data_IF_498870947546
#
_entry.id   IF_498870947546
#
_cell.length_a   1.000
_cell.length_b   1.000
_cell.length_c   1.000
_cell.angle_alpha   90.00
_cell.angle_beta   90.00
_cell.angle_gamma   90.00
#
_symmetry.space_group_name_H-M   'P 1'
#
loop_
_entity.id
_entity.type
_entity.pdbx_description
1 polymer ?
#
# COMPACT_ATOMS: atom_id res chain seq x y z
N UNK A 1 14.44 -0.63 14.05
CA UNK A 1 13.48 -0.43 15.31
C UNK A 1 13.12 0.89 15.26
N UNK A 2 11.44 1.09 15.23
CA UNK A 2 10.91 2.51 15.09
C UNK A 2 10.74 3.10 16.66
N UNK A 3 10.71 4.65 16.88
CA UNK A 3 10.60 5.34 17.92
C UNK A 3 8.82 6.35 17.56
N UNK A 4 8.10 5.73 18.50
CA UNK A 4 7.06 7.19 18.73
C UNK A 4 7.47 7.52 20.13
N UNK A 5 6.78 8.67 19.69
CA UNK A 5 6.73 9.58 20.96
C UNK A 5 5.40 9.45 21.21
N UNK A 6 4.96 9.64 22.75
CA UNK A 6 4.02 9.71 23.75
C UNK A 6 2.83 9.81 22.98
N UNK A 7 3.00 10.86 22.38
CA UNK A 7 1.99 12.16 21.40
C UNK A 7 1.20 10.60 20.40
N UNK A 8 2.19 9.86 20.02
CA UNK A 8 1.48 8.79 19.09
C UNK A 8 1.23 7.50 19.58
N UNK A 9 0.63 7.18 20.85
CA UNK A 9 0.62 6.37 21.77
C UNK A 9 -0.60 5.60 20.88
N UNK A 10 -1.33 5.96 20.02
CA UNK A 10 -2.82 5.58 19.09
C UNK A 10 -1.98 4.31 18.18
N UNK A 11 -1.16 5.16 17.18
CA UNK A 11 -0.57 4.33 16.31
C UNK A 11 0.65 3.09 16.41
N UNK A 12 1.42 3.45 17.94
CA UNK A 12 1.98 2.73 18.56
C UNK A 12 1.10 1.32 18.77
N UNK A 13 0.11 1.74 19.54
CA UNK A 13 -0.34 -0.02 19.82
C UNK A 13 -1.38 -0.65 18.65
N UNK A 14 -1.97 0.45 18.10
CA UNK A 14 -2.41 -0.37 16.51
C UNK A 14 -0.99 -1.19 15.72
N UNK A 15 -0.39 -0.56 15.70
CA UNK A 15 0.82 -1.12 15.65
C UNK A 15 1.24 -2.84 16.27
N UNK A 16 1.46 -2.47 17.81
CA UNK A 16 1.54 -3.87 18.31
C UNK A 16 0.41 -4.73 18.47
N UNK A 17 -1.01 -3.95 17.96
CA UNK A 17 -2.23 -5.35 18.01
C UNK A 17 -1.92 -5.98 17.01
N UNK A 18 -1.40 -5.45 15.89
CA UNK A 18 -1.13 -6.11 14.14
C UNK A 18 0.47 -7.15 14.57
N UNK A 19 0.98 -7.18 15.71
CA UNK A 19 1.95 -7.64 15.58
C UNK A 19 2.09 -9.72 15.19
N UNK A 20 0.92 -9.91 16.16
CA UNK A 20 0.21 -11.31 16.07
C UNK A 20 0.15 -12.04 14.52
N UNK A 21 -0.48 -10.76 13.82
CA UNK A 21 -0.56 -11.33 12.41
C UNK A 21 -0.04 -10.65 11.34
N UNK A 22 1.29 -10.44 12.07
CA UNK A 22 2.43 -10.04 10.68
C UNK A 22 3.00 -11.37 10.88
N UNK A 23 3.15 -12.18 11.29
CA UNK A 23 3.54 -13.43 11.09
C UNK A 23 3.21 -14.13 10.14
N UNK A 24 1.68 -14.26 9.92
CA UNK A 24 0.89 -15.08 8.80
C UNK A 24 1.20 -14.98 7.79
N UNK A 25 1.93 -14.03 7.03
CA UNK A 25 2.07 -12.98 6.02
C UNK A 25 3.83 -12.88 5.81
N UNK A 26 4.31 -13.05 4.48
CA UNK A 26 5.80 -12.55 4.39
C UNK A 26 5.49 -11.73 3.52
N UNK A 27 4.59 -10.99 2.68
CA UNK A 27 4.42 -9.74 2.31
C UNK A 27 4.09 -8.56 3.72
N UNK A 28 3.94 -9.06 4.92
CA UNK A 28 3.54 -8.04 6.02
C UNK A 28 5.03 -7.75 6.46
N UNK A 29 5.25 -6.41 7.07
CA UNK A 29 6.76 -6.33 7.79
C UNK A 29 6.48 -6.60 8.87
N UNK A 30 7.23 -7.77 9.57
CA UNK A 30 7.40 -8.54 11.01
C UNK A 30 7.29 -7.76 12.03
N UNK A 31 6.70 -7.76 12.86
CA UNK A 31 6.53 -6.77 14.49
C UNK A 31 7.72 -7.63 15.57
N UNK A 32 8.55 -8.01 15.83
CA UNK A 32 9.55 -8.66 16.12
C UNK A 32 9.12 -9.19 17.81
N UNK A 33 9.11 -7.68 18.24
CA UNK A 33 8.62 -7.10 19.72
C UNK A 33 8.54 -5.45 19.95
N UNK A 34 7.86 -5.21 20.88
CA UNK A 34 8.23 -3.86 21.44
C UNK A 34 8.29 -3.38 23.49
N UNK A 35 8.49 -2.63 23.36
CA UNK A 35 9.07 -1.96 24.25
C UNK A 35 8.28 -0.44 24.54
N UNK A 36 7.86 0.02 26.24
CA UNK A 36 7.76 1.37 26.57
C UNK A 36 8.63 1.89 27.91
N UNK A 37 9.45 3.02 27.45
CA UNK A 37 9.99 3.41 28.47
C UNK A 37 9.23 4.87 28.37
N UNK A 38 10.38 6.29 27.74
CA UNK A 38 10.02 7.65 27.54
C UNK A 38 8.53 7.48 26.07
N UNK A 39 9.28 6.74 25.15
CA UNK A 39 8.97 6.49 24.07
C UNK A 39 8.72 4.82 23.88
N UNK A 40 7.57 4.95 22.73
CA UNK A 40 7.22 3.45 22.19
C UNK A 40 8.39 2.82 21.26
N UNK A 41 8.96 1.67 21.68
CA UNK A 41 10.00 1.43 20.96
C UNK A 41 9.46 0.16 20.01
N UNK A 42 9.36 0.24 19.00
CA UNK A 42 9.06 -0.96 18.02
C UNK A 42 10.08 -1.94 17.26
N UNK A 43 9.91 -3.08 17.63
CA UNK A 43 11.03 -3.85 16.72
C UNK A 43 10.54 -4.94 15.49
N UNK A 44 11.36 -3.90 14.53
CA UNK A 44 10.39 -4.77 12.96
C UNK A 44 12.18 -5.38 12.29
N UNK A 45 11.07 -6.67 11.75
CA UNK A 45 12.64 -7.51 10.93
C UNK A 45 12.80 -6.34 10.13
N UNK A 46 14.58 -6.41 9.52
CA UNK A 46 15.44 -6.08 9.05
C UNK A 46 15.06 -6.10 7.70
N UNK A 47 15.24 -4.70 6.89
CA UNK A 47 14.98 -4.49 5.39
C UNK A 47 15.97 -3.86 5.05
N UNK A 48 17.33 -4.47 4.39
CA UNK A 48 18.68 -3.75 4.27
C UNK A 48 18.59 -2.87 3.10
N UNK A 49 17.43 -3.37 2.31
CA UNK A 49 17.62 -2.32 0.96
C UNK A 49 16.37 -1.20 1.25
N UNK A 50 15.82 -0.74 2.28
CA UNK A 50 15.03 0.50 2.29
C UNK A 50 13.87 -0.04 1.74
N UNK A 51 13.59 1.07 1.01
CA UNK A 51 12.08 1.15 0.22
C UNK A 51 12.14 1.33 -0.92
N UNK A 52 10.90 1.00 -1.52
CA UNK A 52 10.33 1.02 -3.01
C UNK A 52 10.67 2.96 -3.57
N UNK A 53 10.35 3.71 -2.75
CA UNK A 53 10.75 4.91 -2.76
C UNK A 53 11.72 5.22 -3.20
N UNK A 54 12.85 4.46 -2.41
CA UNK A 54 14.25 5.05 -2.34
C UNK A 54 14.16 3.93 -4.03
N UNK A 55 14.68 3.27 -4.08
CA UNK A 55 14.86 2.15 -5.17
C UNK A 55 13.56 2.94 -6.74
N UNK A 56 13.09 3.40 -6.37
CA UNK A 56 12.34 4.06 -7.62
C UNK A 56 12.90 5.49 -7.58
N UNK A 57 13.28 6.35 -7.24
CA UNK A 57 14.12 7.77 -7.42
C UNK A 57 15.47 7.11 -7.90
N UNK A 58 16.15 5.84 -7.37
CA UNK A 58 17.66 5.89 -7.78
C UNK A 58 17.35 5.44 -9.58
N UNK A 59 16.03 5.03 -10.02
CA UNK A 59 16.28 4.41 -11.22
C UNK A 59 15.19 5.02 -11.66
N UNK A 60 14.62 6.60 -11.24
CA UNK A 60 13.55 7.33 -12.06
C UNK A 60 12.67 6.81 -12.49
N UNK A 61 11.97 5.78 -12.06
CA UNK A 61 10.74 4.56 -12.23
C UNK A 61 11.11 3.11 -12.66
N UNK A 62 10.38 2.28 -12.21
CA UNK A 62 11.28 1.26 -12.41
C UNK A 62 10.71 0.63 -14.35
N UNK A 63 9.68 0.94 -14.69
CA UNK A 63 8.93 0.60 -15.38
C UNK A 63 7.92 -0.43 -15.58
N UNK A 64 7.07 -0.29 -16.15
CA UNK A 64 5.96 -1.33 -15.98
C UNK A 64 6.29 -3.16 -15.75
N UNK A 65 7.26 -3.74 -16.35
CA UNK A 65 7.46 -4.78 -16.21
C UNK A 65 8.07 -5.23 -15.33
N UNK A 66 9.50 -4.52 -14.88
CA UNK A 66 10.53 -4.36 -13.14
C UNK A 66 9.32 -4.35 -12.56
N UNK A 67 8.27 -3.74 -12.34
CA UNK A 67 7.29 -3.57 -10.98
C UNK A 67 5.99 -4.29 -11.01
N UNK A 68 6.32 -5.78 -11.81
CA UNK A 68 5.25 -6.56 -11.61
C UNK A 68 5.39 -6.79 -11.01
N UNK A 69 6.55 -7.66 -10.27
CA UNK A 69 6.43 -8.57 -9.24
C UNK A 69 6.40 -7.85 -7.76
N UNK A 70 6.59 -6.75 -7.54
CA UNK A 70 6.34 -5.53 -6.61
C UNK A 70 5.40 -5.31 -6.24
N UNK A 71 4.45 -5.32 -7.41
CA UNK A 71 3.04 -4.92 -7.53
C UNK A 71 1.81 -6.06 -7.22
N UNK A 72 2.03 -7.49 -7.44
CA UNK A 72 1.60 -8.64 -6.64
C UNK A 72 1.75 -9.04 -5.49
N UNK A 73 2.99 -8.37 -5.06
CA UNK A 73 2.98 -8.71 -3.41
C UNK A 73 2.86 -7.62 -2.68
N UNK A 74 2.85 -6.58 -3.13
CA UNK A 74 1.91 -6.21 -2.23
C UNK A 74 0.56 -6.05 -2.57
N UNK A 75 -0.57 -6.39 -3.62
CA UNK A 75 -1.81 -7.17 -3.50
C UNK A 75 -1.90 -8.28 -2.62
N UNK A 76 -1.06 -9.47 -2.55
CA UNK A 76 -0.88 -10.44 -1.74
C UNK A 76 -1.02 -9.83 -0.29
N UNK A 77 0.01 -8.73 -0.10
CA UNK A 77 -0.37 -7.85 1.52
C UNK A 77 -1.52 -7.63 1.88
N UNK A 78 -2.28 -6.89 0.95
CA UNK A 78 -3.71 -6.55 1.04
C UNK A 78 -4.50 -7.43 0.55
N UNK A 79 -4.64 -7.88 0.12
CA UNK A 79 -5.46 -9.53 -0.08
C UNK A 79 -5.65 -9.68 1.69
N UNK A 80 -4.54 -10.27 1.88
CA UNK A 80 -4.17 -10.57 3.51
C UNK A 80 -4.49 -9.54 4.88
N UNK A 81 -4.61 -8.47 4.60
CA UNK A 81 -5.53 -7.13 5.54
C UNK A 81 -6.88 -7.60 5.49
N UNK A 82 -7.32 -7.18 4.19
CA UNK A 82 -8.48 -7.59 3.39
C UNK A 82 -9.29 -8.43 3.90
N UNK A 83 -9.32 -9.79 3.55
CA UNK A 83 -9.73 -10.90 4.43
C UNK A 83 -9.65 -10.67 5.52
N UNK A 84 -8.98 -10.18 6.75
CA UNK A 84 -8.95 -9.97 8.18
C UNK A 84 -9.85 -9.06 8.49
N UNK A 85 -10.52 -8.06 7.90
CA UNK A 85 -11.13 -6.97 7.54
C UNK A 85 -10.47 -5.93 8.23
N UNK A 86 -9.32 -5.92 7.97
CA UNK A 86 -8.34 -4.84 8.00
C UNK A 86 -7.93 -3.94 6.72
N UNK A 87 -8.03 -2.49 7.38
CA UNK A 87 -7.71 -1.35 6.33
C UNK A 87 -5.95 -1.04 6.60
N UNK A 88 -5.22 -0.61 5.86
CA UNK A 88 -3.28 -0.21 6.42
C UNK A 88 -3.92 1.45 6.29
N UNK A 89 -5.08 1.93 4.96
CA UNK A 89 -4.85 3.57 5.40
C UNK A 89 -3.86 4.31 4.94
N UNK A 90 -2.80 4.04 4.67
CA UNK A 90 -1.19 4.34 4.13
C UNK A 90 -0.48 4.04 3.17
N UNK A 91 -1.06 3.56 1.93
CA UNK A 91 -0.80 2.58 0.76
C UNK A 91 0.55 3.31 0.30
N UNK A 92 1.96 3.82 0.29
CA UNK A 92 2.58 4.33 -1.04
C UNK A 92 4.07 3.68 -0.55
N UNK A 93 4.86 4.27 -1.56
CA UNK A 93 6.44 3.62 -2.01
C UNK A 93 7.41 3.68 -0.67
N UNK A 94 7.03 4.72 0.08
CA UNK A 94 7.69 4.69 1.29
C UNK A 94 7.45 3.59 2.62
N UNK A 95 5.96 3.36 2.04
CA UNK A 95 5.65 2.03 2.89
C UNK A 95 5.78 0.42 3.01
N UNK A 96 6.49 0.60 1.67
CA UNK A 96 7.01 -1.23 1.10
C UNK A 96 8.68 -1.13 1.01
N UNK A 97 8.95 -2.03 2.20
CA UNK A 97 10.13 -2.32 2.17
C UNK A 97 11.01 -3.39 1.37
N UNK A 98 11.91 -3.12 0.92
CA UNK A 98 12.55 -4.46 -0.01
C UNK A 98 13.55 -4.86 1.40
N UNK A 99 12.83 -6.65 1.65
CA UNK A 99 13.77 -6.83 2.32
C UNK A 99 14.96 -7.99 1.68
N UNK A 100 15.64 -8.58 2.64
CA UNK A 100 17.24 -9.32 2.19
C UNK A 100 17.31 -10.16 1.44
N UNK A 101 16.07 -10.91 0.88
CA UNK A 101 15.78 -11.76 -0.49
C UNK A 101 15.64 -10.76 -1.80
N UNK A 102 15.38 -9.35 -1.46
CA UNK A 102 14.86 -8.91 -2.69
C UNK A 102 13.49 -8.80 -2.42
N UNK A 103 12.53 -9.32 -2.11
CA UNK A 103 11.06 -9.14 -2.58
C UNK A 103 10.44 -8.14 -1.18
N UNK A 104 9.47 -7.65 -1.51
CA UNK A 104 9.00 -6.42 -0.45
C UNK A 104 7.98 -6.99 0.51
N UNK A 105 7.85 -6.27 1.58
CA UNK A 105 6.96 -6.38 2.64
C UNK A 105 6.37 -5.15 2.78
N UNK A 106 4.76 -5.02 3.25
CA UNK A 106 4.09 -3.94 3.18
C UNK A 106 4.19 -3.21 5.17
N UNK A 107 4.56 -1.98 5.26
CA UNK A 107 4.51 -2.29 6.31
C UNK A 107 4.30 -0.65 6.93
N UNK A 108 4.44 -0.25 8.31
CA UNK A 108 3.49 0.84 8.69
C UNK A 108 1.98 1.12 9.13
N UNK A 109 1.94 0.04 9.99
CA UNK A 109 0.44 -0.50 10.57
C UNK A 109 -0.04 0.29 11.56
N UNK A 110 0.23 1.69 11.84
CA UNK A 110 0.37 2.56 12.69
C UNK A 110 -1.26 3.44 12.05
N UNK A 111 -1.39 3.52 11.09
CA UNK A 111 -2.36 3.88 10.79
C UNK A 111 -3.85 2.94 10.44
N UNK A 112 -3.39 1.53 10.25
CA UNK A 112 -4.54 0.47 10.45
C UNK A 112 -5.80 0.71 11.08
N UNK A 113 -6.84 0.06 10.16
CA UNK A 113 -7.61 0.05 11.37
C UNK A 113 -8.64 -1.60 10.63
N UNK A 114 -9.40 -2.01 11.75
CA UNK A 114 -9.58 -3.51 11.90
C UNK A 114 -11.62 -2.83 11.76
N UNK A 115 -12.05 -3.24 10.80
CA UNK A 115 -13.47 -3.17 10.45
C UNK A 115 -14.47 -3.87 11.10
N UNK A 116 -15.01 -3.51 12.09
CA UNK A 116 -15.81 -4.60 13.10
C UNK A 116 -17.74 -4.08 12.74
N UNK A 117 -18.39 -5.18 12.26
CA UNK A 117 -19.78 -4.90 11.96
C UNK A 117 -19.80 -3.49 10.78
N UNK A 118 -20.45 -2.75 12.28
CA UNK A 118 -21.16 -1.63 12.33
C UNK A 118 -19.74 -0.31 12.14
N UNK A 119 -18.80 -0.40 11.84
CA UNK A 119 -17.92 0.11 12.16
C UNK A 119 -18.01 1.31 10.44
N UNK A 120 -18.35 2.44 11.04
CA UNK A 120 -18.31 4.06 10.44
C UNK A 120 -17.18 4.50 9.98
N UNK A 121 -16.49 4.60 9.44
CA UNK A 121 -15.07 5.11 8.71
C UNK A 121 -15.12 6.51 7.85
N UNK A 122 -14.86 7.57 8.77
CA UNK A 122 -14.73 8.77 7.58
C UNK A 122 -13.70 9.65 8.62
N UNK A 123 -12.88 9.23 9.31
CA UNK A 123 -11.98 10.02 9.47
C UNK A 123 -10.32 10.33 8.50
N UNK A 124 -9.96 11.30 7.88
CA UNK A 124 -8.97 11.31 7.05
C UNK A 124 -7.80 10.15 7.04
N UNK A 125 -7.50 9.74 6.35
CA UNK A 125 -6.06 8.63 5.79
C UNK A 125 -5.67 8.94 4.44
N UNK A 126 -5.07 8.11 4.29
CA UNK A 126 -3.29 8.46 3.40
C UNK A 126 -3.31 9.80 3.15
N UNK A 127 -1.93 10.00 2.93
CA UNK A 127 -0.55 11.07 2.17
C UNK A 127 -1.71 11.92 1.30
N UNK A 128 -1.24 13.11 1.29
CA UNK A 128 -1.88 13.85 0.73
C UNK A 128 -2.12 13.33 -1.13
N UNK A 129 -0.83 13.06 -1.11
CA UNK A 129 -0.98 12.20 -3.12
C UNK A 129 -1.74 10.79 -3.37
N UNK A 130 -1.86 10.16 -2.21
CA UNK A 130 -2.55 9.01 -2.22
C UNK A 130 -3.95 9.12 -1.76
N UNK A 131 -4.45 10.20 -0.92
CA UNK A 131 -5.74 10.42 -0.71
C UNK A 131 -6.78 10.33 -1.45
N UNK A 132 -8.10 9.32 -1.65
CA UNK A 132 -9.31 9.31 -2.59
C UNK A 132 -10.18 10.04 -2.42
N UNK A 133 -10.91 10.10 -3.96
CA UNK A 133 -11.90 11.51 -3.61
C UNK A 133 -13.10 11.09 -2.51
N UNK A 134 -13.34 10.05 -2.46
CA UNK A 134 -14.24 9.80 -0.64
C UNK A 134 -13.59 10.51 0.44
N UNK A 135 -12.06 10.37 0.75
CA UNK A 135 -12.57 10.99 2.22
C UNK A 135 -11.70 12.31 1.91
N UNK A 136 -11.43 13.37 0.82
CA UNK A 136 -11.51 14.00 0.84
C UNK A 136 -12.84 14.92 0.85
N UNK A 137 -13.74 14.09 0.09
CA UNK A 137 -15.15 14.29 0.27
C UNK A 137 -16.07 14.28 1.99
N UNK A 138 -15.33 13.63 2.73
CA UNK A 138 -15.76 13.34 3.93
C UNK A 138 -16.44 12.30 3.99
N UNK A 139 -16.55 11.72 2.90
CA UNK A 139 -17.45 10.40 3.00
C UNK A 139 -17.18 9.21 3.39
N UNK A 140 -18.20 8.55 4.21
CA UNK A 140 -17.45 7.10 4.62
C UNK A 140 -17.06 6.16 3.82
N UNK A 141 -15.94 5.52 4.03
CA UNK A 141 -15.13 4.33 3.11
C UNK A 141 -14.60 3.21 3.70
N UNK A 142 -14.32 2.47 2.69
CA UNK A 142 -14.10 1.02 3.41
C UNK A 142 -12.80 0.80 2.74
N UNK A 143 -12.06 -0.48 2.38
CA UNK A 143 -10.86 -1.14 1.78
C UNK A 143 -10.64 -0.51 1.15
N UNK A 144 -11.86 -0.12 0.07
CA UNK A 144 -11.50 0.51 -1.48
C UNK A 144 -10.21 1.66 -1.35
N UNK A 145 -10.57 2.16 -0.19
CA UNK A 145 -9.41 3.48 0.07
C UNK A 145 -7.60 2.83 -0.21
N UNK A 146 -7.39 1.18 0.38
CA UNK A 146 -6.42 0.80 0.36
C UNK A 146 -5.89 0.31 -1.29
N UNK A 147 -6.94 0.25 -2.10
CA UNK A 147 -6.96 -0.17 -3.67
C UNK A 147 -6.59 0.99 -4.48
N UNK A 148 -6.92 2.54 -3.87
CA UNK A 148 -7.34 3.63 -4.81
C UNK A 148 -5.79 3.90 -4.29
N UNK A 149 -4.98 3.97 -3.05
CA UNK A 149 -3.71 4.31 -2.38
C UNK A 149 -2.82 3.78 -3.27
N UNK A 150 -2.89 2.16 -3.47
CA UNK A 150 -2.42 1.45 -4.27
C UNK A 150 -1.82 1.26 -5.73
N UNK A 151 -3.29 2.31 -6.41
CA UNK A 151 -3.10 2.61 -7.63
C UNK A 151 -1.84 3.34 -7.74
N UNK A 152 -2.21 4.50 -7.26
CA UNK A 152 -1.62 5.99 -7.12
C UNK A 152 0.06 5.76 -6.91
N UNK A 153 -0.25 4.45 -6.29
CA UNK A 153 1.41 4.02 -5.72
C UNK A 153 2.32 3.26 -6.80
N UNK A 154 1.62 2.24 -7.44
CA UNK A 154 2.34 1.64 -8.51
C UNK A 154 2.12 2.63 -9.93
N UNK A 155 1.20 3.22 -10.25
CA UNK A 155 1.36 4.49 -11.18
C UNK A 155 3.09 5.14 -10.95
N UNK A 156 3.39 5.74 -9.50
CA UNK A 156 4.36 5.97 -9.01
C UNK A 156 6.10 5.29 -9.06
N UNK A 157 5.54 3.90 -8.83
CA UNK A 157 7.07 3.01 -8.75
C UNK A 157 7.23 2.67 -10.01
N UNK A 158 6.42 2.74 -11.29
CA UNK A 158 6.46 2.91 -12.77
C UNK A 158 7.48 3.54 -12.97
N UNK A 159 6.53 4.85 -12.79
CA UNK A 159 6.88 5.96 -13.39
C UNK A 159 7.83 7.08 -12.71
N UNK A 160 8.24 7.56 -11.72
CA UNK A 160 9.00 7.80 -10.50
C UNK A 160 7.99 9.03 -10.88
N UNK A 161 6.66 9.23 -10.98
CA UNK A 161 5.65 10.51 -11.00
C UNK A 161 4.16 10.10 -10.18
N UNK A 162 3.33 11.08 -10.06
CA UNK A 162 2.15 11.01 -9.09
C UNK A 162 1.50 11.35 -10.70
N UNK A 163 -0.12 10.62 -11.03
CA UNK A 163 -0.57 10.97 -11.56
C UNK A 163 -1.50 11.84 -11.53
N UNK A 164 -1.78 12.20 -10.52
CA UNK A 164 -2.85 13.54 -9.79
C UNK A 164 -1.73 13.94 -8.81
N UNK A 165 -1.23 15.09 -9.23
CA UNK A 165 -0.80 16.11 -7.95
C UNK A 165 -0.85 17.42 -8.21
N UNK A 166 -1.15 18.45 -7.27
CA UNK A 166 -1.04 19.66 -7.86
C UNK A 166 -1.06 20.53 -6.12
N UNK A 167 -0.17 21.58 -5.93
CA UNK A 167 0.19 21.87 -5.12
C UNK A 167 -1.04 22.82 -3.88
N UNK A 168 -1.40 23.54 -4.93
CA UNK A 168 -3.29 24.39 -4.43
C UNK A 168 -4.32 23.00 -3.96
N UNK A 169 -4.73 22.63 -2.72
CA UNK A 169 -5.48 21.80 -2.53
C UNK A 169 -6.77 22.00 -3.04
N UNK A 170 -7.16 23.24 -3.31
CA UNK A 170 -8.52 23.10 -4.53
C UNK A 170 -8.67 22.45 -5.61
N UNK A 171 -7.42 22.95 -6.28
CA UNK A 171 -6.98 22.64 -7.94
C UNK A 171 -6.68 21.01 -7.61
N UNK A 172 -6.14 20.14 -6.48
CA UNK A 172 -5.44 18.70 -6.35
C UNK A 172 -6.64 18.16 -6.37
N UNK A 173 -7.65 18.60 -5.24
CA UNK A 173 -9.24 18.22 -5.50
C UNK A 173 -10.24 17.64 -6.14
N UNK A 174 -10.01 18.80 -7.27
CA UNK A 174 -10.56 18.90 -8.32
C UNK A 174 -10.14 18.25 -9.33
N UNK A 175 -8.87 17.86 -9.59
CA UNK A 175 -7.97 16.75 -10.65
C UNK A 175 -8.69 15.52 -9.71
N UNK A 176 -8.54 15.32 -8.93
CA UNK A 176 -8.60 13.67 -8.09
C UNK A 176 -10.32 13.49 -8.29
N UNK A 177 -11.01 14.27 -8.39
CA UNK A 177 -12.68 14.19 -8.72
C UNK A 177 -12.51 14.15 -10.10
N UNK A 178 -12.17 14.56 -11.10
CA UNK A 178 -12.14 14.63 -12.28
C UNK A 178 -11.36 13.37 -12.62
N UNK A 179 -10.41 12.17 -12.36
CA UNK A 179 -10.01 10.99 -12.50
C UNK A 179 -9.28 11.21 -13.64
N UNK A 180 -9.03 12.12 -14.61
CA UNK A 180 -8.37 11.84 -15.68
C UNK A 180 -6.79 11.80 -15.53
N UNK A 181 -6.30 10.42 -15.77
CA UNK A 181 -4.99 9.90 -16.02
C UNK A 181 -4.15 9.93 -16.93
N UNK A 182 -3.10 10.44 -17.12
CA UNK A 182 -1.60 10.36 -18.36
C UNK A 182 -0.95 9.54 -18.17
N UNK A 183 -0.77 8.59 -19.10
CA UNK A 183 0.09 7.66 -18.58
C UNK A 183 1.42 8.22 -19.74
N UNK A 184 3.04 8.23 -19.47
CA UNK A 184 3.94 8.26 -19.55
C UNK A 184 5.11 6.81 -20.75
N UNK A 185 5.91 7.02 -21.41
CA UNK A 185 6.40 5.95 -21.71
C UNK A 185 6.94 5.27 -20.90
N UNK A 186 7.09 5.04 -19.61
CA UNK A 186 7.49 3.98 -18.41
C UNK A 186 6.49 3.16 -18.81
N UNK A 187 5.56 3.25 -19.47
CA UNK A 187 3.61 2.02 -19.26
C UNK A 187 4.53 1.12 -20.62
N UNK A 188 5.16 0.40 -21.23
CA UNK A 188 5.16 -0.02 -21.99
C UNK A 188 4.18 -1.69 -22.74
N UNK A 189 2.97 -1.57 -21.91
CA UNK A 189 2.05 -2.28 -21.80
C UNK A 189 0.31 -1.73 -21.22
N UNK A 190 -0.05 -2.31 -22.54
CA UNK A 190 -1.94 -2.05 -22.21
C UNK A 190 -2.27 -2.76 -20.62
N UNK A 191 -1.62 -3.78 -20.40
CA UNK A 191 -2.39 -4.50 -18.94
C UNK A 191 -2.05 -3.26 -17.97
N UNK A 192 -0.87 -2.99 -17.84
CA UNK A 192 -0.68 -2.37 -16.47
C UNK A 192 -1.63 -0.89 -16.55
N UNK A 193 -1.67 -0.06 -17.53
CA UNK A 193 -2.41 1.04 -17.67
C UNK A 193 -4.08 0.19 -17.17
N UNK A 194 -4.27 -0.44 -18.07
CA UNK A 194 -5.80 -1.05 -17.90
C UNK A 194 -5.80 -1.17 -16.29
N UNK A 195 -5.12 -2.09 -15.73
CA UNK A 195 -5.51 -2.79 -13.81
C UNK A 195 -5.33 -1.18 -13.43
N UNK A 196 -3.78 0.14 -13.63
CA UNK A 196 -4.32 1.30 -12.86
C UNK A 196 -5.24 1.87 -13.13
N UNK A 197 -6.30 1.87 -14.30
CA UNK A 197 -7.47 2.69 -14.81
C UNK A 197 -8.43 2.20 -13.81
N UNK A 198 -8.40 0.57 -13.90
CA UNK A 198 -9.38 0.08 -12.88
C UNK A 198 -9.76 0.12 -11.14
N UNK A 199 -8.30 0.74 -10.67
CA UNK A 199 -8.06 0.57 -9.25
C UNK A 199 -8.52 2.28 -8.97
N UNK A 200 -7.90 3.20 -9.83
CA UNK A 200 -8.37 4.49 -9.48
C UNK A 200 -9.69 4.86 -10.16
N UNK A 201 -10.79 4.34 -9.95
CA UNK A 201 -11.96 4.65 -10.35
C UNK A 201 -12.53 5.60 -9.34
N UNK A 202 -13.03 6.70 -9.72
CA UNK A 202 -13.56 7.50 -8.67
C UNK A 202 -14.50 6.81 -7.67
N UNK A 203 -15.49 6.24 -8.23
CA UNK A 203 -16.90 5.53 -7.48
C UNK A 203 -15.94 4.48 -6.71
N UNK A 204 -15.91 4.17 -5.77
CA UNK A 204 -14.90 3.16 -4.86
C UNK A 204 -15.51 2.03 -5.23
N UNK A 205 -16.85 1.73 -5.58
CA UNK A 205 -17.73 0.36 -5.41
C UNK A 205 -17.51 -0.24 -6.95
N UNK A 206 -16.49 0.81 -8.14
CA UNK A 206 -16.22 0.27 -9.32
C UNK A 206 -14.67 0.17 -9.19
N UNK A 207 -14.10 -0.08 -8.17
CA UNK A 207 -12.53 -0.60 -7.77
C UNK A 207 -12.14 -2.24 -8.04
N UNK A 208 -11.42 -2.41 -8.28
CA UNK A 208 -11.11 -3.90 -8.25
C UNK A 208 -11.00 -3.87 -6.62
N UNK A 209 -11.14 -5.42 -6.32
CA UNK A 209 -10.79 -6.07 -5.10
C UNK A 209 -9.45 -6.15 -5.52
N UNK A 210 -8.89 -6.48 -4.09
CA UNK A 210 -7.04 -7.15 -4.19
C UNK A 210 -7.26 -8.33 -4.70
N UNK A 211 -8.61 -9.25 -4.51
CA UNK A 211 -8.79 -10.88 -5.09
C UNK A 211 -8.75 -10.71 -6.62
N UNK A 212 -9.95 -9.69 -6.72
CA UNK A 212 -9.89 -8.89 -8.75
C UNK A 212 -8.52 -8.85 -8.92
N UNK A 213 -7.36 -8.24 -8.31
CA UNK A 213 -6.38 -7.59 -8.83
C UNK A 213 -5.44 -8.47 -9.51
N UNK A 214 -5.26 -9.59 -8.41
CA UNK A 214 -4.28 -10.57 -8.35
C UNK A 214 -4.63 -11.53 -9.91
N UNK A 215 -5.99 -11.30 -10.51
CA UNK A 215 -6.54 -12.33 -11.38
C UNK A 215 -6.34 -11.41 -12.82
N UNK A 216 -5.53 -10.20 -12.75
CA UNK A 216 -5.65 -9.26 -13.58
C UNK A 216 -4.92 -9.61 -14.86
N UNK A 217 -5.07 -9.74 -15.73
CA UNK A 217 -3.85 -9.67 -17.22
C UNK A 217 -2.25 -9.25 -16.88
N UNK A 218 -2.13 -7.98 -16.37
CA UNK A 218 -1.13 -7.40 -16.09
C UNK A 218 0.06 -8.68 -15.14
N UNK A 219 -0.42 -9.61 -14.55
CA UNK A 219 0.12 -10.76 -13.70
C UNK A 219 0.39 -11.70 -14.09
N UNK A 220 -0.24 -12.26 -15.78
CA UNK A 220 -0.30 -13.65 -16.30
C UNK A 220 1.22 -14.03 -16.49
N UNK A 221 2.10 -13.35 -16.74
CA UNK A 221 3.40 -14.16 -16.66
C UNK A 221 3.99 -14.50 -15.37
N UNK A 222 3.40 -13.89 -14.14
CA UNK A 222 3.58 -15.16 -12.81
C UNK A 222 2.62 -15.70 -12.76
N UNK A 223 2.93 -17.05 -12.07
CA UNK A 223 1.97 -18.31 -11.75
C UNK A 223 1.17 -17.91 -10.48
N UNK A 224 -0.05 -17.98 -10.56
CA UNK A 224 -0.82 -18.91 -9.47
C UNK A 224 -0.73 -20.08 -9.01
N UNK A 225 -1.15 -20.27 -7.99
CA UNK A 225 -0.94 -19.16 -6.92
C UNK A 225 0.53 -18.96 -6.24
N UNK A 226 0.72 -17.13 -6.70
CA UNK A 226 2.53 -17.11 -6.24
C UNK A 226 2.79 -17.59 -4.73
N UNK A 227 3.40 -18.67 -4.68
CA UNK A 227 4.04 -18.95 -3.67
C UNK A 227 5.22 -17.97 -3.01
N UNK A 228 5.30 -16.89 -2.05
CA UNK A 228 6.67 -16.48 -2.09
C UNK A 228 7.72 -17.75 -1.85
N UNK A 229 8.95 -17.42 -2.10
CA UNK A 229 10.29 -18.34 -2.08
C UNK A 229 10.59 -18.46 -0.82
N UNK A 230 10.04 -17.99 0.01
CA UNK A 230 10.70 -17.88 1.56
C UNK A 230 9.11 -18.61 2.19
N UNK A 231 9.14 -19.92 2.56
CA UNK A 231 8.06 -20.10 3.06
C UNK A 231 8.87 -20.01 4.91
N UNK A 232 8.29 -19.43 5.98
CA UNK A 232 8.59 -19.39 7.04
C UNK A 232 9.28 -20.03 7.97
N UNK A 233 9.17 -21.49 7.27
CA UNK A 233 9.43 -22.53 8.12
C UNK A 233 10.61 -23.01 8.45
N UNK A 234 11.72 -22.19 8.73
CA UNK A 234 13.05 -22.62 9.12
C UNK A 234 13.64 -20.85 9.59
N UNK A 235 13.12 -20.73 10.55
CA UNK A 235 13.50 -19.98 12.15
C UNK A 235 12.80 -19.81 13.42
#
# INVERSE_FOLDING_TARGET
MKVLPPSKMSEARTELNVLSLSRDSPFIIRVMDGFVLENYYIFLEFAPFRTLDHLTQAMRGLGSDCARLYAMEVTCALKFLHERNIMHRDVKPENIYILLSGHVALADLGSSLRMDGDTIVSAACGTYVTRPPEVWSGHPYSKSVDIWQFGMTLFNIISNSWPIVHPNREKHISLVNNGKILFSDHFKDDASTNLIGKMLQINPNRRLTSSQILKHEYFEPLKEPYSPPFTLDNA
#
